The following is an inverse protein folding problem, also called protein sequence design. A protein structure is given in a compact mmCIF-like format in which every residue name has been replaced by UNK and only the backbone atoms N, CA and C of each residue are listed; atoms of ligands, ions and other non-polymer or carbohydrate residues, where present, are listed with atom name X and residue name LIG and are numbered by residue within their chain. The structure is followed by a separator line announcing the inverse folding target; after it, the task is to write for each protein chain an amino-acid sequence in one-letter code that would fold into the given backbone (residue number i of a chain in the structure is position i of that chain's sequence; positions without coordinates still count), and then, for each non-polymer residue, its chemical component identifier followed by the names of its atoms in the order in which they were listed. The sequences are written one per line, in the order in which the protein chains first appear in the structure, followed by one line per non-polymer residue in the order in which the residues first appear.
data_IF_968703690504
#
_entry.id   IF_968703690504
#
_cell.length_a   1.000
_cell.length_b   1.000
_cell.length_c   1.000
_cell.angle_alpha   90.00
_cell.angle_beta   90.00
_cell.angle_gamma   90.00
#
_symmetry.space_group_name_H-M   'P 1'
#
loop_
_entity.id
_entity.type
_entity.pdbx_description
1 polymer ?
#
# COMPACT_ATOMS: atom_id res chain seq x y z
N UNK A 1 0.44 -6.76 14.20
CA UNK A 1 -0.24 -7.87 13.00
C UNK A 1 -0.34 -7.56 11.87
N UNK A 2 -1.03 -6.14 11.76
CA UNK A 2 -1.09 -5.65 10.32
C UNK A 2 0.08 -5.58 9.91
N UNK A 3 1.57 -4.78 10.14
CA UNK A 3 2.57 -4.87 9.65
C UNK A 3 3.19 -6.41 8.54
N UNK A 4 2.48 -7.75 9.53
CA UNK A 4 2.46 -8.48 8.37
C UNK A 4 1.70 -8.69 7.02
N UNK A 5 0.52 -8.23 6.96
CA UNK A 5 0.34 -8.08 6.13
C UNK A 5 0.08 -7.40 4.88
N UNK A 6 0.98 -6.16 5.17
CA UNK A 6 1.51 -5.31 4.38
C UNK A 6 2.92 -5.49 3.85
N UNK A 7 3.69 -6.21 4.13
CA UNK A 7 4.98 -7.05 4.11
C UNK A 7 4.44 -7.89 3.16
N UNK A 8 3.76 -9.11 3.40
CA UNK A 8 3.29 -10.11 2.18
C UNK A 8 2.58 -9.80 1.19
N UNK A 9 1.82 -8.83 1.08
CA UNK A 9 1.43 -8.13 0.00
C UNK A 9 2.35 -7.42 -0.46
N UNK A 10 3.11 -6.83 -0.25
CA UNK A 10 4.33 -5.86 -0.92
C UNK A 10 4.80 -7.26 -1.23
N UNK A 11 5.60 -7.87 -0.53
CA UNK A 11 6.15 -9.00 -1.24
C UNK A 11 5.84 -9.86 -2.38
N UNK A 12 4.50 -10.04 -2.43
CA UNK A 12 3.58 -10.46 -3.21
C UNK A 12 3.31 -10.09 -4.75
N UNK A 13 3.27 -8.53 -4.68
CA UNK A 13 3.56 -7.96 -6.14
C UNK A 13 4.80 -7.08 -6.07
N UNK A 14 5.66 -8.06 -5.76
CA UNK A 14 7.22 -7.67 -6.20
C UNK A 14 7.45 -6.06 -5.98
N UNK A 15 7.21 -5.13 -5.30
CA UNK A 15 7.59 -3.92 -4.18
C UNK A 15 8.76 -4.28 -3.20
N UNK A 16 9.94 -4.50 -3.52
CA UNK A 16 10.73 -4.30 -2.49
C UNK A 16 10.78 -2.99 -1.57
N UNK A 17 10.55 -3.34 -0.60
CA UNK A 17 10.67 -2.16 1.06
C UNK A 17 12.01 -2.34 0.94
N UNK A 18 12.37 -0.78 0.23
CA UNK A 18 13.84 -0.55 0.71
C UNK A 18 13.69 0.07 2.35
N UNK A 19 13.87 -0.47 3.30
CA UNK A 19 13.90 -0.11 4.79
C UNK A 19 14.38 0.93 4.95
N UNK A 20 13.80 1.94 5.21
CA UNK A 20 14.21 3.51 5.52
C UNK A 20 15.63 3.55 6.55
N UNK A 21 16.44 2.86 6.77
CA UNK A 21 17.22 3.48 8.07
C UNK A 21 16.80 5.09 8.92
N UNK A 22 16.23 5.31 9.42
CA UNK A 22 16.49 6.27 10.30
C UNK A 22 17.44 6.54 10.93
N UNK A 23 18.14 7.82 10.29
CA UNK A 23 19.64 8.38 10.98
C UNK A 23 19.39 8.83 12.64
N UNK A 24 20.19 8.08 13.29
CA UNK A 24 19.90 8.21 14.75
C UNK A 24 21.01 9.07 14.76
N UNK A 25 20.32 10.31 15.65
CA UNK A 25 21.10 11.86 16.04
C UNK A 25 21.73 11.40 17.49
N UNK A 26 22.81 11.67 16.80
CA UNK A 26 24.08 11.83 18.24
C UNK A 26 25.03 13.63 17.75
N UNK A 27 25.02 13.97 18.63
CA UNK A 27 25.86 15.27 18.63
C UNK A 27 27.15 14.24 19.24
N UNK A 28 28.10 15.28 19.16
CA UNK A 28 29.26 15.88 19.89
C UNK A 28 30.44 16.39 18.84
N UNK A 29 31.14 17.42 19.62
CA UNK A 29 31.80 18.60 18.89
C UNK A 29 33.27 18.26 19.11
N UNK A 30 34.03 19.20 18.54
CA UNK A 30 35.28 19.97 18.43
C UNK A 30 35.80 19.62 17.18
N UNK A 31 36.36 20.99 16.24
CA UNK A 31 37.59 21.86 16.22
C UNK A 31 38.74 20.79 16.50
N UNK A 32 39.78 21.01 14.68
CA UNK A 32 40.06 21.96 14.46
C UNK A 32 40.70 21.89 13.09
N UNK A 33 41.06 22.75 12.21
CA UNK A 33 42.11 22.67 10.80
C UNK A 33 42.67 21.95 9.80
N UNK A 34 42.27 21.87 8.84
CA UNK A 34 43.28 22.48 7.48
C UNK A 34 42.48 22.22 6.15
N UNK A 35 42.91 23.85 5.36
CA UNK A 35 42.68 23.81 4.06
C UNK A 35 42.44 23.12 2.78
N UNK A 36 41.98 23.48 1.98
CA UNK A 36 40.97 22.79 0.63
C UNK A 36 41.44 22.58 -0.16
N UNK A 37 40.82 21.45 -0.79
CA UNK A 37 41.11 21.13 -2.24
C UNK A 37 40.06 20.25 -2.84
N UNK A 38 39.22 20.90 -4.07
CA UNK A 38 38.49 20.37 -5.22
C UNK A 38 37.94 19.17 -4.73
N UNK A 39 36.36 19.11 -4.47
CA UNK A 39 35.45 18.60 -5.33
C UNK A 39 33.90 19.03 -5.16
N UNK A 40 32.89 19.94 -6.40
CA UNK A 40 31.99 20.27 -5.69
C UNK A 40 30.97 19.04 -5.79
N UNK A 41 30.62 18.79 -4.58
CA UNK A 41 29.72 17.77 -4.45
C UNK A 41 28.38 17.64 -5.25
N UNK A 42 28.34 17.02 -6.30
CA UNK A 42 27.39 16.37 -7.00
C UNK A 42 26.16 16.68 -6.24
N UNK A 43 25.31 17.08 -6.02
CA UNK A 43 24.23 17.37 -5.10
C UNK A 43 23.09 16.60 -6.26
N UNK A 44 22.89 15.04 -5.90
CA UNK A 44 21.68 14.36 -6.55
C UNK A 44 20.54 14.77 -5.97
N UNK A 45 19.34 15.46 -6.59
CA UNK A 45 18.43 15.80 -6.08
C UNK A 45 17.42 14.54 -6.16
N UNK A 46 17.83 13.39 -5.04
CA UNK A 46 16.87 12.13 -5.21
C UNK A 46 15.41 12.47 -5.66
N UNK A 47 15.06 12.47 -6.44
CA UNK A 47 13.68 12.34 -7.03
C UNK A 47 12.92 11.63 -5.98
N UNK A 48 11.76 11.76 -5.34
CA UNK A 48 11.06 10.96 -4.50
C UNK A 48 10.64 9.68 -5.64
N UNK A 49 11.24 8.94 -5.16
CA UNK A 49 11.27 7.34 -5.52
C UNK A 49 9.56 7.24 -5.45
N UNK A 50 9.43 6.71 -6.11
CA UNK A 50 7.70 6.63 -5.89
C UNK A 50 7.32 4.90 -4.92
N UNK A 51 7.54 5.85 -3.70
CA UNK A 51 7.63 4.56 -2.75
C UNK A 51 5.96 4.35 -2.83
N UNK A 52 5.81 3.18 -3.45
CA UNK A 52 4.36 2.45 -4.25
C UNK A 52 3.61 2.23 -2.31
N UNK A 53 2.31 3.03 -1.47
CA UNK A 53 2.15 2.53 -0.60
C UNK A 53 1.11 1.59 -1.01
N UNK A 54 1.11 0.42 0.40
CA UNK A 54 -0.35 -0.30 -0.05
C UNK A 54 -0.66 -0.33 1.96
N UNK A 55 -2.20 0.33 2.02
CA UNK A 55 -3.32 -0.05 2.79
C UNK A 55 -3.91 -1.18 3.08
N UNK A 56 -3.89 -1.66 4.10
CA UNK A 56 -5.32 -3.02 4.48
C UNK A 56 -6.15 -2.51 4.98
N UNK A 57 -7.34 -3.12 5.12
CA UNK A 57 -8.23 -2.88 5.69
C UNK A 57 -9.54 -4.13 5.84
N UNK A 58 -9.61 -4.00 7.26
CA UNK A 58 -10.62 -5.01 7.83
C UNK A 58 -12.09 -4.47 7.74
N UNK A 59 -13.05 -4.50 6.81
CA UNK A 59 -14.13 -3.62 7.09
C UNK A 59 -15.20 -4.38 8.00
N UNK A 60 -15.88 -3.86 8.77
CA UNK A 60 -17.27 -4.25 9.82
C UNK A 60 -18.29 -3.82 9.79
N UNK A 61 -18.60 -2.25 9.29
CA UNK A 61 -19.38 -1.41 8.87
C UNK A 61 -19.01 -0.48 7.61
N UNK A 62 -20.22 -0.59 7.20
CA UNK A 62 -20.51 0.34 6.31
C UNK A 62 -19.76 1.75 6.09
N UNK A 63 -19.81 2.81 6.76
CA UNK A 63 -18.64 3.67 7.10
C UNK A 63 -17.49 3.68 6.94
N UNK A 64 -17.12 2.59 7.12
CA UNK A 64 -15.68 2.53 7.22
C UNK A 64 -15.10 2.60 5.26
N UNK A 65 -15.73 2.60 4.01
CA UNK A 65 -15.61 2.40 3.18
C UNK A 65 -14.87 3.75 2.98
N UNK A 66 -15.29 5.08 3.22
CA UNK A 66 -14.74 6.01 3.21
C UNK A 66 -13.63 6.36 2.94
N UNK A 67 -12.64 5.79 4.47
CA UNK A 67 -11.25 5.38 4.44
C UNK A 67 -10.51 4.44 3.67
N UNK A 68 -11.44 3.61 2.77
CA UNK A 68 -10.82 3.10 1.23
C UNK A 68 -10.28 3.68 0.71
N UNK A 69 -11.59 4.53 0.00
CA UNK A 69 -11.26 5.81 -0.67
C UNK A 69 -10.71 6.98 -0.67
N UNK A 70 -10.36 6.96 0.82
CA UNK A 70 -8.99 8.15 0.92
C UNK A 70 -8.08 7.78 0.67
N UNK A 71 -7.69 6.52 1.23
CA UNK A 71 -6.50 5.71 0.92
C UNK A 71 -6.17 5.86 -0.88
N UNK A 72 -7.00 5.29 -1.35
CA UNK A 72 -7.07 5.61 -3.38
C UNK A 72 -6.14 6.92 -3.28
N UNK A 73 -7.18 8.06 -3.20
CA UNK A 73 -7.13 9.19 -3.37
C UNK A 73 -5.81 9.80 -2.97
N UNK A 74 -4.81 9.04 -1.90
CA UNK A 74 -3.68 9.44 -1.63
C UNK A 74 -2.80 8.68 -2.47
N UNK A 75 -2.96 8.31 -3.79
CA UNK A 75 -2.88 7.45 -4.27
C UNK A 75 -1.90 5.99 -3.96
N UNK A 76 -2.32 5.24 -2.82
CA UNK A 76 -2.17 4.23 -2.30
C UNK A 76 -2.76 2.64 -2.66
N UNK A 77 -2.21 1.73 -3.04
CA UNK A 77 -2.82 0.33 -3.03
C UNK A 77 -3.79 -0.18 -1.57
N UNK A 78 -5.05 -0.12 -2.13
CA UNK A 78 -6.04 -0.26 -0.96
C UNK A 78 -6.43 -2.20 -1.17
N UNK A 79 -6.24 -3.08 0.02
CA UNK A 79 -6.96 -4.02 0.15
C UNK A 79 -8.01 -4.04 1.04
N UNK A 80 -8.50 -4.54 0.84
CA UNK A 80 -9.97 -4.54 2.16
C UNK A 80 -10.93 -5.56 1.97
N UNK A 81 -11.34 -6.09 2.71
CA UNK A 81 -11.72 -7.55 3.44
C UNK A 81 -13.11 -6.83 3.85
N UNK A 82 -14.13 -8.09 3.62
CA UNK A 82 -15.40 -7.59 3.78
C UNK A 82 -16.48 -8.98 4.56
N UNK A 83 -15.40 -9.93 5.09
CA UNK A 83 -15.65 -10.82 5.79
C UNK A 83 -16.89 -10.89 6.99
N UNK A 84 -16.27 -9.46 7.75
CA UNK A 84 -17.06 -9.21 9.35
C UNK A 84 -18.26 -8.24 8.45
N UNK A 85 -18.56 -7.67 6.95
CA UNK A 85 -19.21 -7.35 6.93
C UNK A 85 -20.64 -7.84 6.79
N UNK A 86 -22.05 -7.05 7.22
CA UNK A 86 -23.27 -7.48 6.98
C UNK A 86 -23.46 -7.85 6.06
N UNK A 87 -24.33 -8.76 5.29
CA UNK A 87 -24.27 -8.94 3.96
C UNK A 87 -25.17 -7.96 3.04
N UNK A 88 -26.20 -7.33 3.59
CA UNK A 88 -27.11 -5.58 3.20
C UNK A 88 -26.01 -4.71 2.83
N UNK A 89 -25.00 -4.51 3.40
CA UNK A 89 -23.97 -3.67 3.10
C UNK A 89 -22.86 -4.55 2.19
N UNK A 90 -22.30 -5.42 2.14
CA UNK A 90 -21.21 -6.14 0.66
C UNK A 90 -21.82 -5.04 -0.21
N UNK A 91 -23.04 -5.17 -0.73
CA UNK A 91 -23.02 -4.82 -2.05
C UNK A 91 -22.63 -3.47 -2.26
N UNK A 92 -23.43 -2.44 -1.38
CA UNK A 92 -23.37 -1.21 -0.74
C UNK A 92 -21.63 -0.50 -0.88
N UNK A 93 -20.92 -1.08 -0.06
CA UNK A 93 -19.73 -0.74 -0.22
C UNK A 93 -19.25 -1.01 -1.55
N UNK A 94 -19.26 -2.33 -2.26
CA UNK A 94 -18.40 -2.11 -3.62
C UNK A 94 -19.20 -1.41 -4.40
N UNK A 95 -21.11 -1.36 -4.37
CA UNK A 95 -20.70 -0.24 -5.12
C UNK A 95 -20.21 1.34 -5.35
N UNK A 96 -20.26 1.96 -3.83
CA UNK A 96 -19.50 3.18 -3.58
C UNK A 96 -18.07 3.00 -3.57
N UNK A 97 -17.30 1.92 -3.87
CA UNK A 97 -15.71 1.76 -4.11
C UNK A 97 -15.67 1.96 -5.60
N UNK A 98 -16.30 1.16 -6.55
CA UNK A 98 -16.64 1.43 -7.98
C UNK A 98 -16.77 2.77 -8.19
N UNK A 99 -17.99 3.12 -7.78
CA UNK A 99 -18.12 5.00 -8.21
C UNK A 99 -16.45 5.47 -7.97
N UNK A 100 -15.84 5.55 -6.76
CA UNK A 100 -14.82 6.06 -6.93
C UNK A 100 -14.05 5.56 -7.31
N UNK A 101 -13.65 4.40 -7.96
CA UNK A 101 -12.55 3.56 -8.78
C UNK A 101 -13.16 4.47 -10.37
N UNK A 102 -14.07 4.36 -10.60
CA UNK A 102 -14.16 5.17 -12.01
C UNK A 102 -14.08 6.68 -12.30
N UNK A 103 -14.30 7.41 -10.82
CA UNK A 103 -14.01 8.72 -11.09
C UNK A 103 -12.10 9.07 -10.89
N UNK A 104 -11.53 8.28 -10.15
CA UNK A 104 -10.21 7.83 -9.98
C UNK A 104 -9.68 7.19 -11.20
N UNK A 105 -10.09 6.71 -12.00
CA UNK A 105 -9.39 6.22 -12.98
C UNK A 105 -8.57 5.01 -12.37
N UNK A 106 -9.07 4.53 -11.65
CA UNK A 106 -8.27 3.04 -10.94
C UNK A 106 -9.15 1.87 -11.28
N UNK A 107 -8.32 0.80 -10.88
CA UNK A 107 -8.36 -0.83 -11.62
C UNK A 107 -8.91 -1.69 -10.04
N UNK A 108 -9.98 -1.88 -10.15
CA UNK A 108 -10.48 -3.14 -9.35
C UNK A 108 -10.59 -4.60 -9.22
N UNK A 109 -9.97 -5.12 -8.54
CA UNK A 109 -9.61 -6.59 -8.50
C UNK A 109 -9.81 -7.89 -7.78
N UNK A 110 -11.01 -8.50 -7.58
CA UNK A 110 -11.39 -9.22 -6.76
C UNK A 110 -10.28 -10.53 -6.86
N UNK A 111 -9.72 -10.86 -5.71
CA UNK A 111 -8.66 -11.69 -5.06
C UNK A 111 -9.60 -12.99 -4.21
N UNK A 112 -10.16 -12.95 -3.58
CA UNK A 112 -11.25 -14.22 -2.82
C UNK A 112 -12.89 -13.48 -3.10
N UNK A 113 -13.51 -14.15 -2.20
CA UNK A 113 -14.93 -14.24 -2.40
C UNK A 113 -15.47 -12.48 -1.60
N UNK A 114 -14.68 -12.39 -0.68
CA UNK A 114 -15.02 -11.02 0.28
C UNK A 114 -13.42 -9.93 -0.10
N UNK A 115 -12.52 -10.35 -0.84
CA UNK A 115 -11.48 -9.35 -0.32
C UNK A 115 -11.08 -9.06 -2.18
N UNK A 116 -10.99 -7.52 -1.45
CA UNK A 116 -10.71 -6.71 -3.08
C UNK A 116 -9.48 -6.11 -2.92
N UNK A 117 -8.32 -6.13 -3.73
CA UNK A 117 -7.51 -4.83 -4.61
C UNK A 117 -8.04 -3.74 -5.65
N UNK A 118 -7.72 -2.59 -4.60
CA UNK A 118 -7.84 -1.19 -5.61
C UNK A 118 -6.18 -0.82 -6.02
N UNK A 119 -6.27 -0.32 -7.26
CA UNK A 119 -5.06 -0.09 -7.71
C UNK A 119 -4.81 1.76 -8.55
N UNK A 120 -4.73 2.55 -7.68
CA UNK A 120 -5.22 4.15 -8.48
C UNK A 120 -4.34 4.03 -9.67
N UNK A 121 -4.68 4.83 -10.50
CA UNK A 121 -4.43 4.86 -11.72
C UNK A 121 -2.65 5.01 -12.04
N UNK A 122 -1.56 5.78 -11.55
CA UNK A 122 -0.35 6.12 -11.09
C UNK A 122 0.37 4.91 -10.86
N UNK A 123 -0.20 4.06 -10.61
CA UNK A 123 0.64 2.58 -10.66
C UNK A 123 0.10 1.41 -11.45
N UNK A 124 0.70 1.11 -12.40
CA UNK A 124 0.64 0.11 -13.14
C UNK A 124 0.59 -1.52 -12.36
N UNK A 125 -0.21 -1.76 -12.16
CA UNK A 125 -0.18 -3.86 -11.18
C UNK A 125 -1.03 -3.84 -11.96
N UNK A 126 -0.76 -5.23 -12.77
CA UNK A 126 -1.28 -6.17 -12.93
C UNK A 126 -1.84 -7.41 -12.13
N UNK A 127 -2.71 -7.54 -11.88
CA UNK A 127 -3.23 -8.43 -11.04
C UNK A 127 -3.96 -9.86 -11.66
N UNK A 128 -2.38 -10.32 -12.02
CA UNK A 128 -2.51 -11.69 -12.89
C UNK A 128 -3.14 -13.07 -12.19
N UNK A 129 -3.12 -14.14 -12.75
CA UNK A 129 -3.54 -15.35 -12.13
C UNK A 129 -2.95 -16.10 -10.95
N UNK A 130 -1.67 -15.81 -11.22
CA UNK A 130 -0.46 -16.18 -10.35
C UNK A 130 -1.07 -15.92 -8.51
N UNK A 131 -1.31 -14.28 -8.77
CA UNK A 131 -1.08 -12.95 -7.92
C UNK A 131 -2.75 -13.46 -6.76
N UNK A 132 -3.55 -14.09 -7.84
CA UNK A 132 -4.95 -13.65 -7.50
C UNK A 132 -5.09 -15.73 -6.75
N UNK A 133 -3.71 -16.55 -7.23
CA UNK A 133 -3.70 -18.10 -6.95
C UNK A 133 -3.09 -18.13 -5.74
N UNK A 134 -2.11 -17.11 -5.49
CA UNK A 134 -1.58 -16.83 -4.24
C UNK A 134 -2.44 -16.12 -3.17
N UNK A 135 -3.42 -15.21 -3.19
CA UNK A 135 -4.29 -14.78 -2.23
C UNK A 135 -5.10 -15.98 -1.40
N UNK A 136 -5.40 -16.95 -2.79
CA UNK A 136 -6.27 -17.84 -2.75
C UNK A 136 -5.72 -19.52 -1.84
N UNK A 137 -4.37 -19.71 -2.46
CA UNK A 137 -4.04 -21.09 -1.82
C UNK A 137 -2.61 -20.90 -0.47
N UNK A 138 -1.91 -19.87 -0.64
CA UNK A 138 -1.06 -19.62 1.15
C UNK A 138 -1.60 -18.99 2.07
N UNK A 139 -2.89 -18.80 2.11
CA UNK A 139 -3.20 -18.44 2.95
C UNK A 139 -2.91 -17.19 3.71
N UNK A 140 -2.60 -16.16 2.73
CA UNK A 140 -2.33 -14.87 3.26
C UNK A 140 -3.24 -14.09 4.19
N UNK A 141 -4.63 -14.95 3.91
CA UNK A 141 -5.02 -14.20 4.87
C UNK A 141 -6.08 -15.11 6.03
N UNK A 142 -5.05 -16.19 6.11
CA UNK A 142 -5.41 -17.18 7.27
C UNK A 142 -5.23 -16.71 8.59
N UNK A 143 -4.61 -15.82 8.63
CA UNK A 143 -4.47 -14.99 10.42
C UNK A 143 -5.48 -13.56 10.48
N UNK A 144 -6.33 -13.36 9.40
CA UNK A 144 -7.44 -12.49 9.63
C UNK A 144 -8.94 -12.85 10.08
N UNK A 145 -8.91 -14.28 10.53
CA UNK A 145 -9.58 -14.85 11.57
C UNK A 145 -9.19 -14.51 13.10
#
# INVERSE_FOLDING_TARGET
MFDNLQRKFLNLIGIEIEEEDKPQESTKAKEENVKPKHETPKVVTIGKANQTEVTVYNLKLFDEVVKVCDALRENKIVVFNLEQVAEDHIQRIIDFVSGAVYVLDAKIHKVSKKIFVVVPRSIDLEVDEQLKEEFRTKGVFAWLK
#
